data_IF_085588212763
#
_entry.id   IF_085588212763
#
_cell.length_a   1.000
_cell.length_b   1.000
_cell.length_c   1.000
_cell.angle_alpha   90.00
_cell.angle_beta   90.00
_cell.angle_gamma   90.00
#
_symmetry.space_group_name_H-M   'P 1'
#
loop_
_entity.id
_entity.type
_entity.pdbx_description
1 polymer ?
#
# COMPACT_ATOMS: atom_id res chain seq x y z
N UNK A 1 14.12 -16.22 9.24
CA UNK A 1 12.42 -15.96 9.62
C UNK A 1 13.28 -14.16 10.16
N UNK A 2 14.23 -14.02 10.96
CA UNK A 2 13.69 -12.78 11.17
C UNK A 2 14.94 -11.79 10.61
N UNK A 3 15.85 -12.30 9.97
CA UNK A 3 16.49 -11.10 9.14
C UNK A 3 16.20 -11.00 8.23
N UNK A 4 15.34 -12.03 7.46
CA UNK A 4 14.19 -11.58 6.41
C UNK A 4 13.04 -10.67 6.86
N UNK A 5 12.17 -10.89 7.45
CA UNK A 5 11.43 -9.92 8.18
C UNK A 5 11.85 -8.72 8.50
N UNK A 6 13.04 -8.54 8.89
CA UNK A 6 13.97 -7.27 9.24
C UNK A 6 14.13 -6.62 7.84
N UNK A 7 14.68 -7.15 7.01
CA UNK A 7 15.00 -6.47 5.29
C UNK A 7 13.84 -6.17 4.82
N UNK A 8 12.94 -6.95 4.65
CA UNK A 8 11.41 -6.58 3.75
C UNK A 8 10.89 -5.75 4.98
N UNK A 9 10.65 -5.45 5.45
CA UNK A 9 10.09 -4.59 6.71
C UNK A 9 11.23 -3.03 6.72
N UNK A 10 12.45 -3.18 6.91
CA UNK A 10 13.23 -2.70 5.87
C UNK A 10 13.26 -1.60 4.98
N UNK A 11 12.91 -2.40 3.50
CA UNK A 11 12.62 -2.22 2.38
C UNK A 11 11.11 -1.56 2.11
N UNK A 12 10.35 -1.97 2.42
CA UNK A 12 9.26 -1.74 2.63
C UNK A 12 8.80 -0.33 3.00
N UNK A 13 9.52 -0.51 4.36
CA UNK A 13 9.71 0.85 4.77
C UNK A 13 10.02 2.20 4.31
N UNK A 14 11.35 1.70 3.80
CA UNK A 14 12.25 2.78 2.26
C UNK A 14 11.25 2.93 1.24
N UNK A 15 10.80 2.16 0.76
CA UNK A 15 9.62 2.26 -0.46
C UNK A 15 8.04 3.05 -0.15
N UNK A 16 7.38 3.00 0.97
CA UNK A 16 6.58 4.01 1.48
C UNK A 16 6.93 4.93 1.61
N UNK A 17 8.07 5.35 2.61
CA UNK A 17 8.82 6.91 2.25
C UNK A 17 9.38 7.51 1.31
N UNK A 18 9.68 6.68 0.55
CA UNK A 18 9.49 7.18 -1.46
C UNK A 18 8.71 7.67 -2.08
N UNK A 19 7.87 6.68 -1.70
CA UNK A 19 5.96 7.23 -2.13
C UNK A 19 5.24 8.31 -1.20
N UNK A 20 5.53 8.37 -0.14
CA UNK A 20 4.67 9.91 0.73
C UNK A 20 5.72 10.75 0.19
N UNK A 21 6.96 10.71 -0.31
CA UNK A 21 7.34 12.05 -0.59
C UNK A 21 6.85 12.21 -1.86
N UNK A 22 6.85 11.86 -3.08
CA UNK A 22 6.26 11.56 -4.14
C UNK A 22 4.84 12.35 -4.16
N UNK A 23 3.84 11.94 -3.41
CA UNK A 23 2.53 12.52 -2.35
C UNK A 23 2.70 13.61 -1.89
N UNK A 24 3.75 14.26 -1.26
CA UNK A 24 3.83 15.92 -1.23
C UNK A 24 3.78 16.74 -2.31
N UNK A 25 4.89 16.23 -3.00
CA UNK A 25 5.21 17.25 -4.20
C UNK A 25 3.89 17.44 -5.12
N UNK A 26 3.16 15.87 -5.15
CA UNK A 26 1.87 16.00 -6.41
C UNK A 26 0.99 17.10 -5.60
N UNK A 27 0.95 17.52 -4.03
CA UNK A 27 0.07 18.61 -4.05
C UNK A 27 0.42 20.23 -4.61
N UNK A 28 1.75 19.88 -4.62
CA UNK A 28 2.09 21.28 -5.33
C UNK A 28 1.77 21.59 -6.83
N UNK A 29 1.11 20.44 -7.31
CA UNK A 29 1.01 20.11 -8.80
C UNK A 29 -0.58 21.58 -9.20
N UNK A 30 0.15 22.90 -10.25
CA UNK A 30 -0.80 23.50 -10.47
C UNK A 30 -1.78 23.24 -12.19
N UNK A 31 -2.60 22.08 -12.24
CA UNK A 31 -2.87 22.08 -13.22
C UNK A 31 -4.27 23.11 -13.55
N UNK A 32 -4.59 23.00 -14.82
CA UNK A 32 -5.60 23.77 -15.39
C UNK A 32 -6.89 23.07 -15.29
N UNK A 33 -7.14 21.73 -15.07
CA UNK A 33 -8.47 21.07 -15.06
C UNK A 33 -8.33 20.33 -14.21
N UNK A 34 -9.45 19.62 -13.27
CA UNK A 34 -9.35 18.63 -12.59
C UNK A 34 -8.39 17.42 -12.83
N UNK A 35 -7.52 16.49 -11.72
CA UNK A 35 -7.19 16.06 -11.76
C UNK A 35 -7.52 14.53 -10.54
N UNK A 36 -7.07 13.38 -10.50
CA UNK A 36 -7.47 12.48 -9.84
C UNK A 36 -6.06 11.60 -9.45
N UNK A 37 -5.71 11.53 -8.16
CA UNK A 37 -4.07 10.86 -7.75
C UNK A 37 -4.62 9.76 -7.18
N UNK A 38 -4.71 8.50 -7.47
CA UNK A 38 -4.30 7.30 -7.14
C UNK A 38 -3.25 6.56 -6.54
N UNK A 39 -2.94 6.42 -5.44
CA UNK A 39 -1.48 6.02 -4.84
C UNK A 39 -2.19 4.32 -4.36
N UNK A 40 -0.69 3.27 -4.78
CA UNK A 40 -0.88 2.09 -4.07
C UNK A 40 -1.92 0.90 -4.49
N UNK A 41 -1.89 1.16 -5.75
CA UNK A 41 -3.50 0.53 -6.63
C UNK A 41 -3.23 -0.33 -7.06
N UNK A 42 -3.57 -1.39 -6.59
CA UNK A 42 -3.68 -3.12 -7.14
C UNK A 42 -5.24 -3.37 -8.14
N UNK A 43 -4.53 -3.47 -9.56
CA UNK A 43 -5.26 -3.44 -10.36
C UNK A 43 -4.97 -5.03 -10.88
N UNK A 44 -6.49 -5.62 -11.35
CA UNK A 44 -5.86 -7.03 -12.06
C UNK A 44 -7.06 -7.15 -12.91
N UNK A 45 -6.71 -7.37 -14.25
CA UNK A 45 -7.50 -7.66 -15.22
C UNK A 45 -7.01 -9.12 -15.92
N UNK A 46 -8.39 -10.12 -16.04
CA UNK A 46 -7.94 -11.58 -16.06
C UNK A 46 -7.30 -12.33 -15.22
N UNK A 47 -6.27 -12.57 -15.52
CA UNK A 47 -5.16 -13.43 -14.39
C UNK A 47 -3.77 -12.20 -14.36
N UNK A 48 -4.00 -11.38 -14.62
CA UNK A 48 -2.86 -10.07 -14.80
C UNK A 48 -2.84 -9.24 -13.56
N UNK A 49 -1.83 -9.16 -12.70
CA UNK A 49 -2.21 -8.11 -11.44
C UNK A 49 -0.87 -7.25 -11.32
N UNK A 50 -0.91 -6.25 -11.02
CA UNK A 50 -0.13 -5.45 -10.51
C UNK A 50 -0.23 -4.36 -9.30
N UNK A 51 0.67 -3.98 -8.98
CA UNK A 51 0.02 -2.90 -7.85
C UNK A 51 0.88 -1.49 -8.35
N UNK A 52 0.41 -0.45 -8.50
CA UNK A 52 0.67 0.93 -9.65
C UNK A 52 0.98 2.01 -8.14
N UNK A 53 2.42 2.03 -8.34
CA UNK A 53 2.79 3.40 -6.61
C UNK A 53 2.01 4.14 -7.27
N UNK A 54 1.55 5.20 -8.09
CA UNK A 54 0.74 6.12 -8.24
C UNK A 54 0.52 6.22 -9.51
N UNK A 55 -0.99 6.68 -9.92
CA UNK A 55 -1.71 6.81 -11.38
C UNK A 55 -2.26 8.02 -10.62
N UNK A 56 -2.05 9.61 -11.93
CA UNK A 56 -2.40 10.16 -12.24
C UNK A 56 -3.20 10.53 -13.61
N UNK A 57 -4.47 10.49 -13.47
CA UNK A 57 -5.83 10.84 -14.27
C UNK A 57 -6.36 12.39 -15.00
N UNK A 58 -6.02 12.87 -15.47
CA UNK A 58 -5.89 13.85 -16.04
C UNK A 58 -6.81 13.89 -17.51
N UNK A 59 -7.67 14.70 -18.00
CA UNK A 59 -8.61 15.23 -18.99
C UNK A 59 -7.26 14.73 -20.63
N UNK A 60 -6.37 15.40 -20.23
CA UNK A 60 -5.21 14.93 -20.86
C UNK A 60 -4.47 13.66 -21.56
N UNK A 61 -4.56 13.08 -20.54
CA UNK A 61 -3.39 12.27 -20.32
C UNK A 61 -3.58 11.38 -19.27
N UNK A 62 -3.41 9.97 -18.64
CA UNK A 62 -3.02 8.94 -18.02
C UNK A 62 -2.00 8.69 -17.60
N UNK A 63 -1.23 8.64 -16.41
CA UNK A 63 0.32 8.63 -16.08
C UNK A 63 0.27 7.68 -14.93
N UNK A 64 1.12 6.62 -15.20
CA UNK A 64 1.19 5.26 -14.14
C UNK A 64 3.04 5.77 -14.18
N UNK A 65 2.91 6.29 -12.52
CA UNK A 65 4.22 6.54 -11.60
C UNK A 65 4.99 5.50 -11.39
N UNK A 66 6.28 5.01 -12.04
CA UNK A 66 6.75 3.93 -10.99
C UNK A 66 8.27 4.97 -10.01
N UNK A 67 7.69 4.64 -8.79
CA UNK A 67 8.69 5.08 -7.83
C UNK A 67 9.66 4.47 -7.52
N UNK A 68 10.89 4.97 -7.48
CA UNK A 68 12.42 4.56 -6.76
C UNK A 68 13.25 5.69 -5.81
N UNK A 69 12.98 4.45 -4.38
CA UNK A 69 13.79 5.31 -3.45
C UNK A 69 14.65 4.80 -2.95
N UNK A 70 16.11 5.23 -3.74
CA UNK A 70 16.99 4.29 -3.90
C UNK A 70 18.28 5.39 -3.51
N UNK A 71 19.72 4.81 -3.04
CA UNK A 71 20.67 5.86 -3.43
C UNK A 71 21.74 4.64 -4.17
N UNK A 72 22.65 5.57 -4.42
CA UNK A 72 23.77 4.97 -5.70
C UNK A 72 23.68 5.43 -6.97
N UNK A 73 24.68 4.80 -7.74
CA UNK A 73 24.43 4.99 -9.30
C UNK A 73 24.32 4.20 -9.86
N UNK A 74 23.03 4.58 -10.84
CA UNK A 74 22.01 3.43 -11.14
C UNK A 74 22.18 3.18 -13.07
N UNK A 75 21.74 2.18 -13.49
CA UNK A 75 22.19 2.14 -14.64
C UNK A 75 21.46 1.25 -15.30
N UNK A 76 20.70 1.51 -16.69
CA UNK A 76 19.47 1.07 -17.50
C UNK A 76 20.37 0.65 -18.47
N UNK A 77 20.76 -0.76 -18.62
CA UNK A 77 21.33 -1.63 -19.71
C UNK A 77 20.39 -1.47 -20.49
N UNK A 78 20.55 -0.91 -22.05
CA UNK A 78 19.28 -1.50 -23.16
C UNK A 78 19.37 -2.90 -23.86
N UNK A 79 21.10 -3.04 -23.85
CA UNK A 79 21.05 -4.39 -24.90
C UNK A 79 20.66 -5.43 -23.67
N UNK A 80 21.03 -5.85 -22.46
CA UNK A 80 20.44 -6.58 -21.85
C UNK A 80 19.42 -7.01 -21.14
N UNK A 81 18.40 -5.57 -21.11
CA UNK A 81 17.62 -5.15 -20.26
C UNK A 81 17.75 -5.50 -19.03
N UNK A 82 18.58 -5.14 -18.46
CA UNK A 82 19.23 -5.58 -17.00
C UNK A 82 18.98 -3.55 -16.56
N UNK A 83 18.90 -4.07 -15.00
CA UNK A 83 18.87 -2.69 -14.48
C UNK A 83 20.11 -2.90 -12.80
N UNK A 84 20.96 -1.92 -12.62
CA UNK A 84 21.53 -2.40 -11.67
C UNK A 84 22.15 -1.43 -10.95
N UNK A 85 22.65 -1.37 -10.22
CA UNK A 85 23.41 0.04 -8.74
C UNK A 85 24.87 -0.05 -8.85
N UNK A 86 25.98 1.00 -8.94
CA UNK A 86 27.11 0.92 -7.86
C UNK A 86 26.49 1.60 -6.84
N UNK A 87 26.74 0.23 -5.57
CA UNK A 87 26.67 0.97 -3.95
C UNK A 87 27.81 2.23 -3.82
N UNK A 88 27.64 2.64 -2.79
CA UNK A 88 28.90 3.73 -2.82
C UNK A 88 30.05 2.82 -2.01
N UNK A 89 30.36 1.56 -2.21
CA UNK A 89 31.69 1.05 -2.27
C UNK A 89 32.36 0.52 -3.48
N UNK A 90 31.26 0.88 -4.86
CA UNK A 90 31.70 0.76 -6.12
C UNK A 90 31.14 -1.01 -6.58
N UNK A 91 30.27 -1.42 -5.72
CA UNK A 91 29.84 -2.94 -5.97
C UNK A 91 28.78 -2.75 -6.41
N UNK A 92 28.90 -3.52 -7.93
CA UNK A 92 27.27 -3.58 -8.91
C UNK A 92 26.64 -4.50 -8.74
N UNK A 93 25.57 -4.47 -7.78
CA UNK A 93 23.73 -5.06 -7.76
C UNK A 93 23.26 -5.11 -8.27
N UNK A 94 22.59 -6.14 -9.38
CA UNK A 94 21.43 -6.60 -9.72
C UNK A 94 20.36 -6.01 -9.21
N UNK A 95 19.06 -5.69 -9.87
CA UNK A 95 17.89 -4.96 -9.57
C UNK A 95 16.61 -5.28 -10.23
N UNK A 96 15.78 -5.16 -9.83
CA UNK A 96 14.32 -5.55 -10.18
C UNK A 96 14.18 -4.47 -11.12
N UNK A 97 14.22 -4.40 -12.79
CA UNK A 97 13.89 -3.44 -13.61
C UNK A 97 12.70 -2.47 -13.67
N UNK A 98 12.83 -1.52 -13.43
CA UNK A 98 11.60 -0.30 -13.16
C UNK A 98 11.17 -0.59 -14.64
N UNK A 99 11.49 -0.16 -15.57
CA UNK A 99 10.75 -0.23 -17.54
C UNK A 99 10.07 -1.71 -17.34
N UNK A 100 10.23 -2.30 -16.64
CA UNK A 100 9.68 -3.83 -16.83
C UNK A 100 8.62 -3.71 -15.96
N UNK A 101 8.64 -2.92 -15.04
CA UNK A 101 7.52 -2.92 -13.64
C UNK A 101 6.43 -1.96 -14.26
N UNK A 102 6.45 -0.86 -14.63
CA UNK A 102 6.35 0.08 -15.68
C UNK A 102 5.42 -0.31 -16.62
N UNK A 103 6.23 -1.00 -17.73
CA UNK A 103 5.39 -1.47 -19.06
C UNK A 103 4.21 -2.45 -18.48
N UNK A 104 4.53 -3.25 -17.59
CA UNK A 104 3.32 -4.28 -16.77
C UNK A 104 2.32 -3.30 -16.62
N UNK A 105 2.49 -2.57 -15.48
CA UNK A 105 1.29 -1.29 -14.94
C UNK A 105 0.36 -0.74 -16.09
N UNK A 106 1.48 -0.25 -17.37
CA UNK A 106 1.03 0.89 -18.42
C UNK A 106 0.05 -0.24 -18.86
N UNK A 107 0.75 -1.46 -19.60
CA UNK A 107 -0.07 -2.72 -19.89
C UNK A 107 -1.65 -2.83 -19.70
N UNK A 108 -1.29 -3.22 -18.27
CA UNK A 108 -2.97 -3.62 -17.29
C UNK A 108 -3.55 -2.37 -17.56
N UNK A 109 -2.85 -1.67 -17.30
CA UNK A 109 -4.44 -0.02 -17.46
C UNK A 109 -4.60 -0.17 -18.45
N UNK A 110 -4.33 0.27 -19.80
CA UNK A 110 -4.49 0.12 -20.81
C UNK A 110 -5.55 -0.49 -21.45
N UNK A 111 -5.56 -2.20 -21.11
CA UNK A 111 -6.48 -2.90 -21.13
C UNK A 111 -7.42 -3.30 -20.25
N UNK A 112 -7.35 -2.20 -18.87
CA UNK A 112 -8.82 -1.87 -18.04
C UNK A 112 -9.64 -0.74 -18.73
N UNK A 113 -8.30 0.42 -19.56
CA UNK A 113 -9.72 0.83 -20.35
C UNK A 113 -9.90 1.23 -21.13
N UNK A 114 -9.35 0.25 -22.20
CA UNK A 114 -9.83 -0.75 -22.96
C UNK A 114 -11.80 -1.26 -22.55
N UNK A 115 -11.35 -2.31 -21.65
CA UNK A 115 -12.93 -2.84 -21.17
C UNK A 115 -13.84 -1.80 -20.99
N UNK A 116 -13.56 -0.27 -20.06
CA UNK A 116 -14.33 0.18 -19.98
C UNK A 116 -14.94 1.22 -21.10
N UNK A 117 -13.92 0.92 -21.93
CA UNK A 117 -14.45 1.72 -23.56
C UNK A 117 -14.02 3.02 -23.34
N UNK A 118 -12.66 3.60 -22.42
CA UNK A 118 -12.28 4.59 -22.50
C UNK A 118 -10.98 4.93 -24.01
N UNK A 119 -11.24 5.24 -24.50
CA UNK A 119 -10.34 5.73 -25.95
C UNK A 119 -8.85 6.32 -25.70
N UNK A 120 -7.99 6.47 -24.55
CA UNK A 120 -6.85 6.80 -24.34
C UNK A 120 -5.59 6.19 -23.81
N UNK A 121 -4.66 6.17 -24.12
CA UNK A 121 -3.77 5.49 -23.34
C UNK A 121 -3.00 6.31 -22.09
N UNK A 122 -2.11 4.86 -21.08
CA UNK A 122 -1.50 5.14 -19.95
C UNK A 122 -0.16 5.50 -20.62
N UNK A 123 0.84 6.80 -20.21
CA UNK A 123 1.69 6.58 -20.23
C UNK A 123 2.48 6.31 -19.30
N UNK A 124 4.07 6.56 -18.91
CA UNK A 124 4.61 6.10 -17.59
C UNK A 124 5.63 6.74 -17.75
N UNK A 125 6.14 6.98 -16.42
CA UNK A 125 6.93 8.09 -15.72
C UNK A 125 7.88 7.28 -14.43
N UNK A 126 9.40 7.10 -14.86
CA UNK A 126 9.90 6.29 -13.45
C UNK A 126 10.86 7.53 -12.77
N UNK A 127 10.32 7.63 -11.57
CA UNK A 127 11.07 8.92 -10.69
C UNK A 127 11.79 8.22 -9.13
N UNK A 128 13.03 8.80 -9.49
CA UNK A 128 14.32 8.43 -8.47
C UNK A 128 13.82 9.67 -7.39
N UNK A 129 13.68 9.37 -6.11
CA UNK A 129 13.22 10.02 -4.63
C UNK A 129 14.51 10.29 -4.03
N UNK A 130 15.30 9.44 -4.33
CA UNK A 130 16.73 9.77 -3.22
C UNK A 130 17.60 10.89 -4.06
N UNK A 131 17.87 11.82 -3.46
CA UNK A 131 19.04 12.71 -3.92
C UNK A 131 20.30 12.27 -4.70
N UNK A 132 20.42 11.25 -3.41
CA UNK A 132 21.83 10.55 -3.51
C UNK A 132 21.77 9.48 -4.20
N UNK A 133 20.76 8.86 -4.90
CA UNK A 133 20.41 7.83 -6.50
C UNK A 133 20.73 8.84 -7.48
N UNK A 134 21.35 8.57 -8.14
CA UNK A 134 21.67 9.40 -9.82
C UNK A 134 21.58 7.94 -10.92
N UNK A 135 20.85 8.51 -11.72
CA UNK A 135 20.59 7.57 -13.12
C UNK A 135 21.84 8.21 -13.71
N UNK A 136 22.54 7.51 -14.09
CA UNK A 136 24.15 7.40 -14.69
C UNK A 136 23.72 7.13 -16.25
N UNK A 137 22.81 6.53 -16.26
CA UNK A 137 22.54 6.11 -17.99
C UNK A 137 20.94 5.73 -17.53
N UNK A 138 20.44 6.34 -18.32
CA UNK A 138 18.82 6.55 -18.60
C UNK A 138 18.36 5.55 -19.36
N UNK A 139 16.92 5.19 -18.87
CA UNK A 139 16.25 4.84 -19.84
C UNK A 139 16.01 5.29 -21.37
N UNK A 140 16.16 4.38 -22.11
CA UNK A 140 15.81 4.80 -23.59
C UNK A 140 14.29 4.70 -23.89
N UNK A 141 13.52 3.73 -23.25
CA UNK A 141 12.05 3.68 -23.46
C UNK A 141 11.10 4.46 -22.93
N UNK A 142 11.03 4.86 -21.48
CA UNK A 142 10.49 5.30 -20.55
C UNK A 142 11.49 6.49 -19.78
N UNK A 143 10.38 7.89 -20.15
CA UNK A 143 11.16 8.85 -19.09
C UNK A 143 11.00 8.65 -17.67
N UNK A 144 12.85 9.13 -17.13
CA UNK A 144 12.93 9.33 -15.96
C UNK A 144 13.65 10.42 -15.06
N UNK A 145 13.26 10.92 -14.13
CA UNK A 145 13.44 12.07 -13.34
C UNK A 145 13.65 11.57 -12.33
N UNK A 146 14.36 12.89 -11.72
CA UNK A 146 14.52 13.13 -10.26
C UNK A 146 13.47 13.74 -9.68
N UNK A 147 12.78 13.41 -8.69
CA UNK A 147 11.72 14.10 -7.82
C UNK A 147 11.88 15.42 -7.47
N UNK A 148 12.50 16.03 -8.07
CA UNK A 148 12.77 17.70 -8.16
C UNK A 148 12.15 18.18 -9.66
N UNK A 149 12.23 17.15 -10.53
CA UNK A 149 11.63 17.34 -11.53
C UNK A 149 10.23 17.30 -11.93
N UNK A 150 9.23 16.33 -10.89
CA UNK A 150 8.24 16.05 -10.83
C UNK A 150 6.90 17.04 -11.60
N UNK A 151 7.17 18.01 -10.35
CA UNK A 151 6.03 19.32 -10.92
C UNK A 151 5.67 19.56 -12.37
N UNK A 152 7.09 20.45 -12.76
CA UNK A 152 7.91 20.73 -13.56
C UNK A 152 7.07 19.86 -15.12
N UNK A 153 7.76 18.56 -14.66
CA UNK A 153 7.88 17.70 -15.65
C UNK A 153 5.77 17.44 -15.88
N UNK A 154 4.84 17.12 -14.85
CA UNK A 154 3.48 17.19 -15.20
C UNK A 154 2.73 18.22 -15.71
N UNK A 155 2.96 19.30 -15.25
CA UNK A 155 2.66 20.65 -15.56
C UNK A 155 3.12 20.86 -17.59
N UNK A 156 4.36 21.14 -17.59
CA UNK A 156 4.97 20.48 -18.88
C UNK A 156 3.51 19.80 -20.06
N UNK A 157 3.48 18.52 -19.01
CA UNK A 157 2.83 17.34 -19.89
C UNK A 157 1.57 17.88 -20.69
N UNK A 158 0.78 18.90 -19.65
CA UNK A 158 -0.32 19.30 -19.93
C UNK A 158 -0.70 20.07 -20.80
N UNK A 159 0.54 21.54 -20.87
CA UNK A 159 1.04 22.54 -21.69
C UNK A 159 1.36 21.62 -22.77
N UNK A 160 1.17 20.57 -23.25
CA UNK A 160 2.00 19.95 -24.42
C UNK A 160 0.85 19.00 -24.93
N UNK A 161 -0.24 18.35 -23.84
CA UNK A 161 -0.94 17.87 -24.68
C UNK A 161 -2.67 18.40 -24.55
N UNK A 162 -3.36 18.03 -25.08
CA UNK A 162 -4.98 18.37 -25.82
C UNK A 162 -5.43 17.31 -25.00
N UNK A 163 -6.88 17.97 -23.94
CA UNK A 163 -7.84 17.14 -23.97
C UNK A 163 -8.34 15.81 -24.89
N UNK A 164 -8.18 14.24 -24.29
CA UNK A 164 -8.69 13.25 -24.72
C UNK A 164 -9.48 12.87 -24.04
N UNK A 165 -10.32 12.85 -22.80
CA UNK A 165 -11.44 12.35 -22.18
C UNK A 165 -12.34 13.58 -21.30
N UNK A 166 -13.50 13.54 -20.89
CA UNK A 166 -14.13 14.64 -20.42
C UNK A 166 -13.74 14.06 -18.43
N UNK A 167 -13.78 15.28 -18.10
CA UNK A 167 -13.63 14.85 -16.49
C UNK A 167 -14.67 14.23 -15.96
N UNK A 168 -15.91 14.27 -16.40
CA UNK A 168 -17.15 13.18 -15.60
C UNK A 168 -16.24 11.61 -15.96
N UNK A 169 -15.98 11.25 -17.50
CA UNK A 169 -15.10 10.24 -17.49
C UNK A 169 -13.74 9.93 -16.68
N UNK A 170 -12.98 10.88 -16.37
CA UNK A 170 -12.14 11.05 -15.42
C UNK A 170 -12.76 10.33 -14.03
N UNK A 171 -13.42 10.97 -13.48
CA UNK A 171 -14.36 10.75 -12.35
C UNK A 171 -14.42 9.35 -12.39
N UNK A 172 -15.34 8.98 -13.07
CA UNK A 172 -15.96 7.69 -13.47
C UNK A 172 -14.50 6.55 -12.90
N UNK A 173 -13.81 7.00 -13.78
CA UNK A 173 -11.90 5.81 -14.01
C UNK A 173 -12.04 6.12 -12.70
N UNK A 174 -11.67 7.00 -12.17
CA UNK A 174 -10.78 6.62 -10.60
C UNK A 174 -12.11 5.87 -9.56
N UNK A 175 -13.21 5.86 -9.89
CA UNK A 175 -14.03 5.40 -8.69
C UNK A 175 -14.06 3.90 -9.42
N UNK A 176 -14.22 3.66 -10.91
CA UNK A 176 -14.20 2.08 -11.10
C UNK A 176 -12.67 1.61 -10.57
N UNK A 177 -11.62 2.49 -10.72
CA UNK A 177 -10.46 2.03 -10.24
C UNK A 177 -9.94 1.07 -8.67
N UNK A 178 -10.75 2.19 -8.15
CA UNK A 178 -10.84 1.96 -6.57
C UNK A 178 -11.53 1.07 -6.27
N UNK A 179 -12.82 0.84 -7.02
CA UNK A 179 -13.88 -0.58 -6.91
C UNK A 179 -12.87 -1.57 -6.86
N UNK A 180 -12.17 -1.46 -8.36
CA UNK A 180 -11.42 -2.84 -8.12
C UNK A 180 -10.05 -3.20 -7.16
N UNK A 181 -9.28 -2.30 -6.63
CA UNK A 181 -8.49 -1.99 -6.01
C UNK A 181 -9.11 -3.15 -4.47
N UNK A 182 -10.64 -2.75 -4.14
CA UNK A 182 -11.01 -3.13 -2.86
C UNK A 182 -11.04 -5.00 -2.74
N UNK A 183 -10.71 -5.59 -3.91
CA UNK A 183 -11.14 -6.86 -4.16
C UNK A 183 -9.77 -7.90 -3.78
N UNK A 184 -9.22 -7.34 -2.40
CA UNK A 184 -7.98 -7.75 -1.34
C UNK A 184 -8.39 -9.63 -1.97
N UNK A 185 -7.33 -10.27 -2.17
CA UNK A 185 -6.87 -11.51 -1.40
C UNK A 185 -6.41 -11.87 -0.29
N UNK A 186 -7.43 -12.48 0.68
CA UNK A 186 -6.58 -13.17 2.16
C UNK A 186 -5.68 -13.13 1.76
N UNK A 187 -4.19 -12.19 2.90
CA UNK A 187 -3.01 -12.25 3.03
C UNK A 187 -2.89 -12.67 4.77
N UNK A 188 -1.65 -13.84 4.88
CA UNK A 188 -1.61 -13.72 5.83
C UNK A 188 -0.40 -13.69 6.68
N UNK A 189 0.06 -12.69 7.60
CA UNK A 189 1.68 -12.29 7.70
C UNK A 189 2.31 -13.73 8.27
N UNK A 190 1.42 -14.32 8.72
CA UNK A 190 2.08 -16.04 9.58
C UNK A 190 2.28 -16.85 8.74
N UNK A 191 1.74 -16.78 7.55
CA UNK A 191 1.98 -17.97 6.78
C UNK A 191 2.80 -17.15 5.62
N UNK A 192 2.94 -16.13 5.13
CA UNK A 192 4.24 -15.65 4.20
C UNK A 192 5.54 -16.03 4.86
N UNK A 193 5.81 -15.58 5.89
CA UNK A 193 6.95 -15.90 6.79
C UNK A 193 6.99 -17.17 7.25
N UNK A 194 6.24 -17.90 7.49
CA UNK A 194 6.18 -19.48 7.91
C UNK A 194 6.10 -18.97 9.54
N UNK A 195 5.43 -18.08 10.59
CA UNK A 195 5.94 -17.87 11.52
C UNK A 195 5.16 -18.88 12.90
N UNK A 196 5.31 -19.40 13.61
CA UNK A 196 4.31 -20.27 14.25
C UNK A 196 4.27 -19.48 15.83
N UNK A 197 2.60 -19.66 15.91
CA UNK A 197 1.65 -18.91 15.51
C UNK A 197 1.68 -18.45 17.78
N UNK A 198 2.69 -19.35 18.16
CA UNK A 198 3.01 -19.12 19.65
C UNK A 198 4.07 -17.55 19.62
N UNK A 199 4.63 -17.31 18.32
CA UNK A 199 5.68 -16.16 18.54
C UNK A 199 4.75 -14.99 18.64
N UNK A 200 3.62 -14.65 18.26
CA UNK A 200 3.07 -13.76 17.86
C UNK A 200 2.54 -13.69 19.00
N UNK A 201 2.65 -12.50 19.66
CA UNK A 201 2.28 -11.41 21.32
C UNK A 201 0.77 -11.12 21.28
N UNK A 202 0.03 -12.18 21.60
CA UNK A 202 -1.23 -11.77 21.64
C UNK A 202 -1.77 -11.04 23.19
N UNK A 203 -3.10 -10.51 22.44
CA UNK A 203 -3.22 -8.97 23.85
C UNK A 203 -3.66 -7.95 23.17
N UNK A 204 -4.50 -7.18 23.38
CA UNK A 204 -5.17 -6.01 22.90
C UNK A 204 -3.62 -5.11 23.15
N UNK A 205 -3.44 -4.34 22.18
CA UNK A 205 -2.19 -3.44 22.33
C UNK A 205 -2.83 -1.87 22.51
N UNK A 206 -1.93 -1.18 23.40
CA UNK A 206 -1.82 -0.09 23.89
C UNK A 206 -1.63 1.08 22.25
N UNK A 207 -2.69 1.75 22.11
CA UNK A 207 -2.28 3.24 20.62
C UNK A 207 -1.10 4.11 21.19
N UNK A 208 -1.36 4.59 22.24
CA UNK A 208 0.37 5.17 22.70
C UNK A 208 1.91 4.75 23.06
N UNK A 209 1.93 3.07 23.23
CA UNK A 209 3.30 3.22 23.49
C UNK A 209 3.53 1.59 23.24
N UNK A 210 2.62 1.19 22.45
CA UNK A 210 2.69 -0.25 22.25
C UNK A 210 2.82 -1.17 23.03
N UNK A 211 2.30 -0.97 23.69
CA UNK A 211 2.65 -2.18 25.00
C UNK A 211 1.85 -3.50 24.73
N UNK A 212 1.36 -4.54 24.79
CA UNK A 212 0.32 -5.51 25.20
C UNK A 212 0.72 -6.55 26.36
N UNK A 213 -0.23 -7.04 26.77
CA UNK A 213 -1.60 -6.66 26.65
C UNK A 213 -2.06 -5.54 27.52
N UNK A 214 -3.37 -4.97 26.68
CA UNK A 214 -3.93 -3.88 27.96
C UNK A 214 -4.74 -4.79 28.56
N UNK A 215 -5.14 -4.19 29.63
CA UNK A 215 -6.34 -4.96 30.86
C UNK A 215 -7.58 -4.59 30.36
N UNK A 216 -8.30 -5.30 30.33
CA UNK A 216 -10.12 -4.45 30.39
C UNK A 216 -10.02 -4.26 31.98
N UNK A 217 -10.98 -3.02 31.93
CA UNK A 217 -11.35 -2.62 33.36
C UNK A 217 -12.78 -1.57 32.95
N UNK A 218 -14.10 -2.15 33.40
CA UNK A 218 -15.69 -2.28 33.29
C UNK A 218 -15.58 -2.21 31.65
N UNK A 219 -15.72 -0.86 30.82
CA UNK A 219 -16.05 -0.24 29.89
C UNK A 219 -14.93 0.17 29.20
N UNK A 220 -13.36 0.27 29.57
CA UNK A 220 -12.00 0.54 29.06
C UNK A 220 -10.85 -0.18 28.82
N UNK A 221 -10.46 -0.25 27.81
CA UNK A 221 -9.18 -1.04 27.86
C UNK A 221 -7.98 0.19 28.79
N UNK A 222 -7.10 -0.36 29.63
CA UNK A 222 -6.07 0.38 30.36
C UNK A 222 -4.47 -0.29 30.15
N UNK A 223 -3.88 0.62 29.55
CA UNK A 223 -2.52 0.30 29.49
C UNK A 223 -2.07 0.23 30.72
N UNK A 224 -1.17 -0.97 31.37
CA UNK A 224 -0.28 -1.23 32.15
C UNK A 224 1.21 -0.56 32.13
N UNK A 225 1.57 -0.24 31.34
CA UNK A 225 2.85 0.61 31.04
C UNK A 225 2.83 2.08 31.10
N UNK A 226 1.65 2.63 30.21
CA UNK A 226 1.88 3.98 30.40
C UNK A 226 0.65 4.74 31.01
N UNK A 227 -0.37 3.73 31.69
CA UNK A 227 -1.67 4.12 31.69
C UNK A 227 -2.53 4.74 30.75
N UNK A 228 -2.40 4.74 29.17
CA UNK A 228 -3.42 5.16 28.76
C UNK A 228 -4.77 4.32 28.83
N UNK A 229 -5.95 5.18 28.72
CA UNK A 229 -7.26 4.44 28.54
C UNK A 229 -7.77 4.79 27.11
N UNK A 230 -8.34 3.75 26.78
CA UNK A 230 -8.86 3.57 25.22
C UNK A 230 -10.08 2.18 25.60
N UNK A 231 -11.06 3.47 24.92
CA UNK A 231 -12.91 2.54 25.12
C UNK A 231 -12.72 1.18 23.57
N UNK A 232 -12.16 1.68 22.80
CA UNK A 232 -11.62 0.66 21.03
C UNK A 232 -10.65 0.28 20.63
N UNK A 233 -9.54 -0.09 21.42
CA UNK A 233 -8.13 -0.32 21.30
C UNK A 233 -8.03 -1.95 20.75
N UNK A 234 -9.72 -2.60 21.19
CA UNK A 234 -9.61 -3.71 20.50
C UNK A 234 -10.17 -3.73 19.27
N UNK A 235 -10.81 -2.76 18.41
CA UNK A 235 -11.35 -2.38 17.25
C UNK A 235 -9.29 -2.85 16.32
N UNK A 236 -8.09 -1.80 16.91
CA UNK A 236 -7.13 -1.85 16.13
C UNK A 236 -6.51 -3.51 16.55
N UNK A 237 -6.37 -4.06 17.16
CA UNK A 237 -5.76 -5.43 17.54
C UNK A 237 -7.15 -6.14 16.75
N UNK A 238 -8.09 -6.30 16.38
CA UNK A 238 -9.06 -6.70 15.27
C UNK A 238 -8.18 -6.65 14.06
N UNK A 239 -7.64 -5.37 13.60
CA UNK A 239 -7.29 -5.42 12.11
C UNK A 239 -5.81 -5.55 12.48
N UNK A 240 -4.96 -5.63 13.54
CA UNK A 240 -3.98 -6.06 13.66
C UNK A 240 -3.91 -8.20 13.11
N UNK A 241 -4.81 -8.40 13.96
CA UNK A 241 -5.53 -10.23 13.76
C UNK A 241 -5.38 -10.34 12.10
N UNK A 242 -6.43 -9.64 11.27
CA UNK A 242 -6.65 -9.30 10.34
C UNK A 242 -5.47 -9.35 8.91
N UNK A 243 -4.40 -8.71 9.26
CA UNK A 243 -3.09 -8.55 8.69
C UNK A 243 -1.98 -10.05 9.17
N UNK A 244 -2.16 -10.65 10.09
CA UNK A 244 -1.73 -11.53 10.71
C UNK A 244 -1.95 -12.77 10.29
N UNK A 245 -3.52 -13.09 10.76
CA UNK A 245 -4.08 -14.40 10.11
C UNK A 245 -5.09 -14.57 8.85
N UNK A 246 -5.63 -13.48 8.65
CA UNK A 246 -6.07 -13.10 7.57
C UNK A 246 -7.79 -12.40 8.04
N UNK A 247 -8.64 -12.46 6.83
CA UNK A 247 -9.77 -11.72 7.58
C UNK A 247 -11.06 -12.74 8.03
N UNK A 248 -10.99 -14.06 8.43
CA UNK A 248 -11.48 -14.60 8.29
C UNK A 248 -11.65 -15.24 10.54
N UNK A 249 -12.65 -15.01 11.35
CA UNK A 249 -11.97 -14.88 12.56
C UNK A 249 -13.12 -15.95 12.92
N UNK A 250 -13.13 -16.84 14.27
CA UNK A 250 -14.42 -17.06 15.10
C UNK A 250 -14.83 -16.42 16.39
N UNK A 251 -15.55 -16.42 17.25
CA UNK A 251 -15.38 -15.79 18.42
C UNK A 251 -14.51 -16.25 19.12
N UNK A 252 -14.03 -17.49 19.02
CA UNK A 252 -12.72 -18.21 19.89
C UNK A 252 -11.60 -17.52 19.46
N UNK A 253 -11.08 -17.82 18.07
CA UNK A 253 -10.08 -16.85 17.89
C UNK A 253 -10.00 -15.64 18.54
N UNK A 254 -11.15 -15.04 18.53
CA UNK A 254 -10.89 -13.55 18.95
C UNK A 254 -10.71 -13.27 20.00
N UNK A 255 -11.28 -14.17 21.34
CA UNK A 255 -11.21 -14.19 22.60
C UNK A 255 -9.39 -14.72 23.03
N UNK A 256 -8.83 -15.52 22.08
CA UNK A 256 -7.72 -15.96 22.33
C UNK A 256 -6.12 -15.27 21.90
N UNK A 257 -6.93 -14.07 20.25
CA UNK A 257 -5.83 -13.45 20.32
C UNK A 257 -6.55 -12.44 20.73
N UNK A 258 -7.31 -11.45 21.57
CA UNK A 258 -7.53 -10.60 22.42
C UNK A 258 -7.22 -10.65 23.93
N UNK A 259 -6.62 -12.10 24.17
CA UNK A 259 -6.72 -12.44 25.84
C UNK A 259 -7.45 -11.77 26.60
N UNK A 260 -8.82 -12.32 26.39
CA UNK A 260 -10.16 -11.61 26.98
C UNK A 260 -10.61 -12.90 27.47
N UNK A 261 -11.63 -12.92 28.39
CA UNK A 261 -12.10 -13.94 28.67
C UNK A 261 -13.95 -14.24 28.20
N UNK A 262 -14.33 -13.10 27.97
CA UNK A 262 -15.38 -13.30 27.73
C UNK A 262 -16.03 -13.67 26.68
N UNK A 263 -16.42 -14.69 25.66
CA UNK A 263 -16.94 -15.27 24.72
C UNK A 263 -18.36 -14.22 24.10
N UNK A 264 -18.42 -13.56 24.91
CA UNK A 264 -19.76 -12.35 24.77
C UNK A 264 -19.76 -11.11 24.59
N UNK A 265 -18.47 -11.00 25.10
CA UNK A 265 -17.73 -9.48 24.46
C UNK A 265 -17.35 -9.90 23.26
N UNK A 266 -16.57 -10.98 22.61
CA UNK A 266 -16.10 -11.30 21.34
C UNK A 266 -17.22 -10.86 20.49
N UNK A 267 -18.58 -11.64 20.61
CA UNK A 267 -19.80 -11.93 19.92
C UNK A 267 -20.13 -10.50 19.53
N UNK A 268 -20.21 -9.62 20.50
CA UNK A 268 -20.61 -8.37 19.99
C UNK A 268 -19.71 -8.00 19.63
N UNK A 269 -18.42 -7.30 19.70
CA UNK A 269 -17.63 -6.81 18.93
C UNK A 269 -17.63 -7.21 17.69
N UNK A 270 -17.46 -8.86 17.17
CA UNK A 270 -17.82 -9.48 16.20
C UNK A 270 -19.09 -8.97 15.21
N UNK A 271 -20.27 -8.67 15.73
CA UNK A 271 -21.24 -8.44 15.21
C UNK A 271 -21.46 -7.07 14.74
N UNK A 272 -20.49 -6.11 15.44
CA UNK A 272 -20.70 -4.89 15.09
C UNK A 272 -19.34 -4.57 13.63
N UNK A 273 -18.28 -4.98 14.25
CA UNK A 273 -17.24 -4.71 13.09
C UNK A 273 -16.84 -5.97 11.91
N UNK A 274 -17.67 -6.88 12.00
CA UNK A 274 -17.52 -8.07 10.37
C UNK A 274 -19.12 -8.23 10.34
N UNK A 275 -18.62 -9.13 8.79
CA UNK A 275 -19.76 -9.51 8.27
C UNK A 275 -19.92 -10.90 8.51
N UNK A 276 -21.15 -11.70 8.56
CA UNK A 276 -21.36 -13.29 8.86
C UNK A 276 -21.08 -14.06 8.05
N UNK A 277 -19.99 -14.66 7.48
CA UNK A 277 -19.69 -15.68 6.62
C UNK A 277 -20.68 -16.87 6.69
N UNK A 278 -20.61 -17.48 7.78
CA UNK A 278 -21.21 -18.74 7.74
C UNK A 278 -21.83 -19.24 9.55
N UNK A 279 -23.45 -18.94 9.19
CA UNK A 279 -24.20 -19.10 10.35
C UNK A 279 -24.09 -20.62 11.37
N UNK A 280 -24.59 -21.53 10.11
CA UNK A 280 -24.91 -22.92 10.49
C UNK A 280 -24.17 -23.95 11.06
N UNK A 281 -22.70 -23.53 11.45
CA UNK A 281 -21.87 -24.22 11.89
C UNK A 281 -22.02 -24.22 13.13
N UNK A 282 -21.15 -25.16 13.98
CA UNK A 282 -20.88 -25.64 15.41
C UNK A 282 -20.17 -23.89 15.87
N UNK A 283 -19.89 -23.43 14.65
CA UNK A 283 -18.70 -22.60 15.08
C UNK A 283 -19.61 -21.25 14.02
N UNK A 284 -19.75 -20.61 14.85
CA UNK A 284 -19.92 -18.71 13.81
C UNK A 284 -18.76 -18.17 13.32
N UNK A 285 -18.68 -18.09 11.58
CA UNK A 285 -17.61 -18.01 11.23
C UNK A 285 -17.69 -16.48 10.41
N UNK A 286 -16.73 -15.17 10.74
CA UNK A 286 -16.83 -14.11 10.75
C UNK A 286 -15.98 -13.42 9.57
N UNK A 287 -15.97 -12.26 8.50
CA UNK A 287 -15.05 -11.83 7.90
C UNK A 287 -15.17 -10.26 8.54
N UNK A 288 -13.76 -9.64 9.48
CA UNK A 288 -13.47 -8.43 9.37
C UNK A 288 -13.77 -7.87 8.23
N UNK A 289 -14.31 -6.60 9.04
CA UNK A 289 -14.33 -5.31 7.79
C UNK A 289 -12.77 -4.77 7.84
N UNK A 290 -12.75 -4.44 6.49
CA UNK A 290 -11.22 -4.12 6.39
C UNK A 290 -11.30 -2.59 6.71
N UNK A 291 -10.93 -2.03 7.72
CA UNK A 291 -11.04 -0.69 8.46
C UNK A 291 -9.05 -0.32 8.65
N UNK A 292 -8.45 0.06 7.40
CA UNK A 292 -7.12 -0.49 7.46
C UNK A 292 -6.67 1.45 8.22
N UNK A 293 -7.75 2.29 8.15
CA UNK A 293 -7.65 3.87 9.05
C UNK A 293 -7.41 3.50 10.21
N UNK A 294 -8.15 2.63 11.13
CA UNK A 294 -7.46 2.17 12.70
C UNK A 294 -6.24 1.89 12.78
N UNK A 295 -5.20 1.15 11.98
CA UNK A 295 -4.06 1.36 11.81
C UNK A 295 -3.12 2.52 11.89
N UNK A 296 -3.62 3.53 11.10
CA UNK A 296 -3.16 4.99 10.86
C UNK A 296 -2.14 5.49 12.25
N UNK A 297 -2.45 5.40 13.10
CA UNK A 297 -1.54 6.48 14.31
C UNK A 297 -0.23 5.20 14.26
N UNK A 298 -0.46 3.99 14.38
CA UNK A 298 0.40 3.16 14.49
C UNK A 298 2.08 3.18 13.38
N UNK A 299 1.23 3.56 12.00
CA UNK A 299 2.07 3.72 11.17
C UNK A 299 2.77 4.97 11.10
N UNK A 300 1.92 6.09 11.93
CA UNK A 300 2.69 7.63 11.54
C UNK A 300 3.54 7.41 12.71
N UNK A 301 3.54 7.05 13.67
CA UNK A 301 4.58 6.91 14.77
C UNK A 301 6.02 6.44 14.41
N UNK A 302 5.47 5.08 13.26
CA UNK A 302 7.24 4.37 12.73
C UNK A 302 7.31 5.45 12.04
N UNK A 303 6.94 5.68 11.32
CA UNK A 303 7.53 6.79 10.13
C UNK A 303 8.39 8.01 10.79
N UNK A 304 8.04 8.51 12.03
CA UNK A 304 8.58 9.11 12.68
C UNK A 304 10.08 8.86 12.71
N UNK A 305 10.17 7.05 13.28
CA UNK A 305 11.65 6.86 13.71
C UNK A 305 12.49 6.40 12.70
#
# INVERSE_FOLDING_TARGET
>A
MYKRIKSDYKNSRAGFAGELKVDNYLKELELKMPYYVLQNLNIKVGKKEVQIDTLLIHPNFILVIEIKNMRGEFYFDPVNKHFYRLNDEGKKEGMRNPEAQLSRSTTIINSFLRNIGVEMSANGLIVFVSRAGIVMQASENWKTIPIDSLVEYIEFLESRTKRVIANEICKRLAFELLTEDRLEKPFSIVDYYNISVDKVKKGVRCPKCDYIPMLRKHSRWCCGKCGKESRDAHLNTLQEYRLLFGPEITSRSAIEFMQHDSIYFAIRVLNNNAEIKKAKTRYRLFQIRDEKHLLSEFIREELKK
#
